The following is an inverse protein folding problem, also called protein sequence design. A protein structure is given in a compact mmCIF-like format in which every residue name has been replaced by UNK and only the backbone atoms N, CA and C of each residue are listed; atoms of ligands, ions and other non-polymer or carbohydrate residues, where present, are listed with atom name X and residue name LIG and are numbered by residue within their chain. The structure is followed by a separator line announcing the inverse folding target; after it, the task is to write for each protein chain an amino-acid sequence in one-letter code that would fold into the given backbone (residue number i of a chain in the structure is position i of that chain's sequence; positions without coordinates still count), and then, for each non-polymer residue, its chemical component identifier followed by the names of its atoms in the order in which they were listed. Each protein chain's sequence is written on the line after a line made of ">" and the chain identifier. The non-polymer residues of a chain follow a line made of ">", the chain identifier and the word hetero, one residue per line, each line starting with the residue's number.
data_IF_057534037223
#
_entry.id   IF_057534037223
#
_cell.length_a   1.000
_cell.length_b   1.000
_cell.length_c   1.000
_cell.angle_alpha   90.00
_cell.angle_beta   90.00
_cell.angle_gamma   90.00
#
_symmetry.space_group_name_H-M   'P 1'
#
loop_
_entity.id
_entity.type
_entity.pdbx_description
1 polymer ?
#
# COMPACT_ATOMS: atom_id res chain seq x y z
N UNK A 1 3.98 -55.01 -8.77
CA UNK A 1 2.94 -54.22 -7.85
C UNK A 1 3.46 -53.29 -8.09
N UNK A 2 1.55 -52.21 -7.70
CA UNK A 2 1.84 -50.64 -7.80
C UNK A 2 1.89 -50.19 -6.39
N UNK A 3 2.98 -49.11 -6.07
CA UNK A 3 3.36 -48.40 -4.71
C UNK A 3 2.42 -47.32 -5.10
N UNK A 4 1.13 -47.35 -3.86
CA UNK A 4 0.26 -46.46 -3.46
C UNK A 4 0.70 -45.29 -2.05
N UNK A 5 1.04 -44.10 -2.66
CA UNK A 5 1.39 -43.23 -1.13
C UNK A 5 0.10 -42.86 -0.98
N UNK A 6 -0.72 -42.91 0.25
CA UNK A 6 -1.58 -42.13 0.64
C UNK A 6 -1.37 -40.84 1.30
N UNK A 7 -1.89 -39.95 0.95
CA UNK A 7 -2.24 -38.56 1.69
C UNK A 7 -3.24 -38.57 2.49
N UNK A 8 -2.77 -38.40 3.47
CA UNK A 8 -4.05 -38.28 4.53
C UNK A 8 -4.53 -36.81 4.45
N UNK A 9 -5.35 -36.27 5.10
CA UNK A 9 -6.27 -35.00 4.69
C UNK A 9 -5.43 -34.42 6.06
N UNK A 10 -4.61 -33.09 5.82
CA UNK A 10 -4.34 -32.24 6.80
C UNK A 10 -4.96 -31.88 7.73
N UNK A 11 -6.56 -31.35 7.79
CA UNK A 11 -7.37 -31.21 8.71
C UNK A 11 -8.68 -32.30 9.17
N UNK A 12 -9.08 -31.82 10.11
CA UNK A 12 -10.43 -32.12 10.77
C UNK A 12 -10.92 -31.23 11.14
N UNK A 13 -12.15 -30.91 10.71
CA UNK A 13 -13.08 -30.51 10.75
C UNK A 13 -14.40 -31.05 12.01
N UNK A 14 -14.90 -30.63 13.12
CA UNK A 14 -15.82 -31.17 13.81
C UNK A 14 -16.82 -29.91 14.52
N UNK A 15 -17.90 -29.84 13.68
CA UNK A 15 -19.30 -29.41 13.97
C UNK A 15 -20.46 -30.38 14.71
N UNK A 16 -20.23 -30.07 16.22
CA UNK A 16 -21.39 -31.12 16.96
C UNK A 16 -21.12 -32.45 16.52
N UNK A 17 -22.02 -33.32 15.61
CA UNK A 17 -21.64 -34.61 15.78
C UNK A 17 -20.98 -34.94 14.09
N UNK A 18 -20.86 -33.83 13.67
CA UNK A 18 -20.25 -34.27 12.14
C UNK A 18 -19.20 -33.84 11.77
N UNK A 19 -18.29 -34.88 11.27
CA UNK A 19 -16.48 -34.67 11.10
C UNK A 19 -16.43 -34.24 9.66
N UNK A 20 -15.74 -33.70 9.30
CA UNK A 20 -14.98 -33.06 7.61
C UNK A 20 -14.09 -33.49 7.56
N UNK A 21 -13.20 -34.04 6.77
CA UNK A 21 -11.75 -34.53 6.50
C UNK A 21 -11.47 -33.37 5.35
N UNK A 22 -10.43 -32.25 5.25
CA UNK A 22 -9.87 -31.24 4.53
C UNK A 22 -8.41 -31.75 4.09
N UNK A 23 -8.20 -31.63 2.57
CA UNK A 23 -7.35 -32.40 1.79
C UNK A 23 -5.57 -31.21 1.89
N UNK A 24 -6.21 -30.24 2.34
CA UNK A 24 -5.40 -28.69 1.90
C UNK A 24 -5.94 -27.51 2.87
N UNK A 25 -5.66 -26.50 2.55
CA UNK A 25 -5.56 -25.37 3.16
C UNK A 25 -6.44 -24.54 2.24
N UNK A 26 -6.77 -24.78 0.96
CA UNK A 26 -7.65 -24.28 0.22
C UNK A 26 -8.97 -24.65 0.46
N UNK A 27 -9.43 -25.95 0.81
CA UNK A 27 -10.85 -26.67 1.16
C UNK A 27 -10.76 -25.94 2.70
N UNK A 28 -9.89 -25.45 3.19
CA UNK A 28 -10.36 -25.12 5.20
C UNK A 28 -10.68 -23.57 4.60
N UNK A 29 -10.12 -23.08 3.83
CA UNK A 29 -10.67 -21.62 3.94
C UNK A 29 -11.67 -21.46 2.98
N UNK A 30 -12.23 -22.58 2.40
CA UNK A 30 -13.37 -21.99 1.48
C UNK A 30 -14.62 -22.72 2.69
N UNK A 31 -14.48 -23.75 3.48
CA UNK A 31 -14.94 -24.43 4.49
C UNK A 31 -15.19 -23.00 5.41
N UNK A 32 -14.13 -22.34 5.58
CA UNK A 32 -14.45 -21.12 7.02
C UNK A 32 -14.98 -20.38 6.27
N UNK A 33 -15.14 -19.70 4.75
CA UNK A 33 -15.69 -18.88 4.34
C UNK A 33 -17.10 -19.21 4.18
N UNK A 34 -17.00 -20.27 4.22
CA UNK A 34 -18.71 -20.56 3.59
C UNK A 34 -19.79 -20.46 5.36
N UNK A 35 -18.71 -21.11 6.29
CA UNK A 35 -19.47 -20.89 7.44
C UNK A 35 -19.53 -19.42 8.04
N UNK A 36 -18.58 -18.79 7.93
CA UNK A 36 -18.29 -17.40 8.24
C UNK A 36 -19.46 -16.35 7.47
N UNK A 37 -20.08 -17.01 6.37
CA UNK A 37 -20.62 -15.96 5.38
C UNK A 37 -21.77 -16.50 5.46
N UNK A 38 -22.89 -17.53 6.07
CA UNK A 38 -23.76 -17.80 6.83
C UNK A 38 -24.46 -16.53 7.31
N UNK A 39 -25.44 -16.33 7.00
CA UNK A 39 -26.07 -15.16 7.49
C UNK A 39 -25.95 -14.13 7.93
N UNK A 40 -24.61 -13.66 7.47
CA UNK A 40 -23.94 -12.52 7.22
C UNK A 40 -23.76 -11.53 6.60
N UNK A 41 -24.24 -10.25 6.45
CA UNK A 41 -24.68 -8.90 5.84
C UNK A 41 -23.49 -8.33 6.29
N UNK A 42 -23.05 -7.35 5.41
CA UNK A 42 -21.95 -6.32 5.78
C UNK A 42 -22.26 -5.33 4.83
N UNK A 43 -22.06 -3.61 5.60
CA UNK A 43 -22.38 -2.53 5.33
C UNK A 43 -21.12 -1.97 5.60
N UNK A 44 -20.86 -0.57 5.13
CA UNK A 44 -19.76 -0.09 5.33
C UNK A 44 -20.23 1.77 5.45
N UNK A 45 -19.23 2.46 6.15
CA UNK A 45 -19.52 4.04 6.40
C UNK A 45 -19.74 4.92 5.46
N UNK A 46 -19.86 4.73 4.48
CA UNK A 46 -20.15 5.34 3.05
C UNK A 46 -21.51 4.93 2.44
N UNK A 47 -22.14 3.67 2.90
CA UNK A 47 -23.22 2.99 1.83
C UNK A 47 -24.33 2.55 3.24
N UNK A 48 -25.42 2.65 3.47
CA UNK A 48 -26.09 1.67 3.92
C UNK A 48 -26.20 0.53 3.10
N UNK A 49 -25.66 0.31 1.99
CA UNK A 49 -26.03 -0.90 1.19
C UNK A 49 -25.53 -2.24 1.58
N UNK A 50 -26.18 -3.40 2.18
CA UNK A 50 -25.61 -4.36 2.61
C UNK A 50 -25.17 -5.42 1.52
N UNK A 51 -24.07 -6.02 1.87
CA UNK A 51 -23.47 -7.17 0.72
C UNK A 51 -23.69 -8.45 1.71
N UNK A 52 -24.43 -9.44 1.20
CA UNK A 52 -24.78 -10.61 1.46
C UNK A 52 -24.51 -11.86 0.50
N UNK A 53 -24.38 -13.01 0.98
CA UNK A 53 -24.54 -14.30 -0.07
C UNK A 53 -22.97 -14.07 -1.13
N UNK A 54 -23.11 -14.37 -2.17
CA UNK A 54 -22.15 -14.47 -3.40
C UNK A 54 -21.28 -13.09 -3.28
N UNK A 55 -21.79 -12.18 -3.26
CA UNK A 55 -21.40 -10.85 -3.59
C UNK A 55 -20.09 -10.83 -2.24
N UNK A 56 -20.75 -10.96 -0.73
CA UNK A 56 -19.43 -10.96 0.07
C UNK A 56 -18.71 -12.06 0.24
N UNK A 57 -19.23 -13.37 0.01
CA UNK A 57 -17.85 -14.57 -0.60
C UNK A 57 -16.97 -13.85 -1.45
N UNK A 58 -17.70 -13.44 -2.20
CA UNK A 58 -16.58 -12.90 -3.57
C UNK A 58 -15.58 -11.76 -2.89
N UNK A 59 -15.98 -10.88 -1.96
CA UNK A 59 -15.34 -9.59 -1.61
C UNK A 59 -14.54 -10.13 -0.59
N UNK A 60 -14.56 -11.09 0.47
CA UNK A 60 -13.95 -11.93 1.36
C UNK A 60 -12.73 -13.00 0.66
N UNK A 61 -13.11 -13.44 -0.11
CA UNK A 61 -12.24 -13.76 -1.46
C UNK A 61 -10.97 -12.67 -1.62
N UNK A 62 -11.33 -11.80 -2.28
CA UNK A 62 -10.74 -10.73 -2.90
C UNK A 62 -9.76 -10.27 -2.04
N UNK A 63 -10.35 -10.05 -0.46
CA UNK A 63 -9.32 -9.40 0.20
C UNK A 63 -8.96 -10.82 1.16
N UNK A 64 -8.88 -11.84 1.48
CA UNK A 64 -7.61 -12.75 1.47
C UNK A 64 -6.38 -12.96 0.16
N UNK A 65 -6.72 -12.94 -0.67
CA UNK A 65 -6.20 -12.41 -1.77
C UNK A 65 -5.38 -11.65 -1.82
N UNK A 66 -5.97 -10.28 -1.51
CA UNK A 66 -5.32 -9.31 -1.45
C UNK A 66 -4.30 -9.51 -0.05
N UNK A 67 -4.47 -9.88 1.37
CA UNK A 67 -4.16 -9.91 2.30
C UNK A 67 -2.68 -10.37 1.77
N UNK A 68 -2.79 -11.68 0.91
CA UNK A 68 -1.85 -13.03 1.11
C UNK A 68 -0.46 -12.19 0.35
N UNK A 69 -0.65 -11.51 -0.89
CA UNK A 69 -0.20 -11.05 -1.69
C UNK A 69 0.41 -9.60 -1.45
N UNK A 70 -0.46 -8.74 -0.65
CA UNK A 70 0.10 -7.78 0.06
C UNK A 70 1.44 -7.98 1.21
N UNK A 71 0.95 -9.11 1.50
CA UNK A 71 2.48 -9.63 2.85
C UNK A 71 3.51 -10.20 2.18
N UNK A 72 3.01 -10.73 1.09
CA UNK A 72 4.45 -10.73 0.55
C UNK A 72 5.39 -9.80 0.22
N UNK A 73 4.75 -8.77 -0.59
CA UNK A 73 5.29 -7.76 -0.74
C UNK A 73 6.08 -6.93 0.29
N UNK A 74 5.31 -6.28 1.58
CA UNK A 74 5.88 -6.22 2.58
C UNK A 74 7.50 -6.91 3.37
N UNK A 75 7.23 -8.38 3.01
CA UNK A 75 8.31 -9.07 3.18
C UNK A 75 9.65 -8.60 2.82
N UNK A 76 9.70 -7.69 1.40
CA UNK A 76 10.63 -6.98 0.63
C UNK A 76 10.75 -5.96 1.52
N UNK A 77 10.57 -5.54 2.30
CA UNK A 77 10.75 -4.34 3.60
C UNK A 77 10.52 -3.05 2.93
N UNK A 78 9.13 -3.51 2.11
CA UNK A 78 8.62 -2.10 1.89
C UNK A 78 7.36 -1.77 2.81
N UNK A 79 7.47 -0.55 3.90
CA UNK A 79 6.42 -0.31 4.50
C UNK A 79 5.07 -0.07 4.53
N UNK A 80 4.37 -1.04 4.88
CA UNK A 80 3.05 -1.31 4.99
C UNK A 80 1.91 0.16 4.64
N UNK A 81 1.99 0.68 4.72
CA UNK A 81 1.59 2.54 5.03
C UNK A 81 1.78 3.37 3.49
N UNK A 82 2.95 2.71 3.16
CA UNK A 82 3.26 3.50 2.15
C UNK A 82 3.31 2.29 1.35
N UNK A 83 3.06 0.74 1.11
CA UNK A 83 2.24 0.17 -0.25
C UNK A 83 0.51 0.55 -0.04
N UNK A 84 0.25 0.94 1.04
CA UNK A 84 -1.29 1.05 1.27
C UNK A 84 -1.84 2.35 0.12
N UNK A 85 -0.96 3.82 0.72
CA UNK A 85 -1.11 4.59 -0.11
C UNK A 85 -0.75 4.31 -1.92
N UNK A 86 0.19 3.97 -2.32
CA UNK A 86 0.79 3.13 -3.71
C UNK A 86 -0.58 2.53 -4.45
N UNK A 87 -1.12 1.54 -3.66
CA UNK A 87 -2.17 1.02 -4.51
C UNK A 87 -3.80 1.71 -4.50
N UNK A 88 -3.83 2.63 -3.89
CA UNK A 88 -4.74 3.65 -4.23
C UNK A 88 -3.99 4.70 -5.01
N UNK A 89 -3.33 5.04 -5.40
CA UNK A 89 -3.42 6.10 -6.34
C UNK A 89 -3.45 5.31 -7.58
N UNK A 90 -3.32 5.68 -8.64
CA UNK A 90 -3.43 5.12 -10.08
C UNK A 90 -1.95 5.78 -11.06
N UNK A 91 -0.94 5.08 -10.83
CA UNK A 91 0.52 5.88 -11.51
C UNK A 91 0.63 4.74 -11.71
N UNK A 92 0.98 5.40 -13.28
CA UNK A 92 1.12 4.90 -14.53
C UNK A 92 3.08 5.27 -15.04
N UNK A 93 3.39 4.35 -15.95
CA UNK A 93 4.64 4.77 -16.74
C UNK A 93 4.73 5.99 -17.12
N UNK A 94 3.25 6.76 -17.48
CA UNK A 94 3.58 7.40 -18.28
C UNK A 94 3.77 8.94 -17.11
N UNK A 95 3.73 8.81 -16.11
CA UNK A 95 3.76 9.76 -14.61
C UNK A 95 5.34 9.86 -14.23
N UNK A 96 6.19 8.95 -15.10
CA UNK A 96 7.43 9.12 -14.95
C UNK A 96 8.18 9.34 -16.02
N UNK A 97 7.80 9.67 -17.07
CA UNK A 97 8.54 10.39 -18.19
C UNK A 97 8.51 12.21 -17.93
N UNK A 98 7.95 12.54 -17.00
CA UNK A 98 7.78 13.55 -17.15
C UNK A 98 7.95 14.41 -15.63
N UNK A 99 8.90 15.03 -15.31
CA UNK A 99 9.07 15.48 -13.79
C UNK A 99 7.99 16.71 -13.38
N UNK A 100 7.20 17.20 -14.06
CA UNK A 100 6.18 17.38 -12.92
C UNK A 100 4.73 16.46 -12.59
N UNK A 101 4.56 15.67 -13.43
CA UNK A 101 3.45 14.30 -12.77
C UNK A 101 4.18 13.37 -12.02
N UNK A 102 5.40 13.18 -12.09
CA UNK A 102 5.94 12.25 -10.94
C UNK A 102 6.43 13.21 -9.38
N UNK A 103 6.87 14.66 -9.53
CA UNK A 103 6.55 15.38 -8.72
C UNK A 103 4.88 15.63 -7.56
N UNK A 104 4.16 15.73 -8.95
CA UNK A 104 2.44 15.49 -8.16
C UNK A 104 2.05 13.70 -7.61
N UNK A 105 2.97 12.86 -8.12
CA UNK A 105 2.48 11.53 -7.68
C UNK A 105 3.49 11.32 -6.13
N UNK A 106 4.40 11.76 -5.93
CA UNK A 106 5.54 12.09 -4.44
C UNK A 106 4.52 12.85 -3.55
N UNK A 107 4.15 14.26 -3.85
CA UNK A 107 3.49 14.77 -2.98
C UNK A 107 1.69 14.14 -2.45
N UNK A 108 1.20 13.55 -3.48
CA UNK A 108 -0.25 12.81 -2.98
C UNK A 108 0.32 10.94 -2.24
N UNK A 109 1.83 10.48 -2.56
CA UNK A 109 2.11 9.73 -1.82
C UNK A 109 2.78 10.17 -0.28
N UNK A 110 3.30 11.38 -0.06
CA UNK A 110 3.73 12.21 1.25
C UNK A 110 2.15 12.38 1.80
N UNK A 111 1.38 13.10 1.17
CA UNK A 111 -0.13 13.56 1.84
C UNK A 111 -0.73 12.64 2.32
N UNK A 112 -0.84 10.79 1.66
CA UNK A 112 -1.22 9.73 2.51
C UNK A 112 -0.04 9.16 3.43
N UNK A 113 0.84 9.45 3.67
CA UNK A 113 1.47 9.18 4.65
C UNK A 113 1.72 9.55 5.94
N UNK A 114 1.36 11.24 5.70
CA UNK A 114 1.34 12.13 6.68
C UNK A 114 0.46 12.23 7.82
N UNK A 115 0.76 11.57 9.29
CA UNK A 115 -0.42 11.95 10.28
C UNK A 115 -0.94 13.63 10.48
N UNK A 116 -2.24 13.90 11.01
CA UNK A 116 -2.67 14.53 10.93
C UNK A 116 -1.80 15.63 12.03
N UNK A 117 -0.96 14.72 13.26
CA UNK A 117 0.09 15.79 14.34
C UNK A 117 1.29 16.26 13.27
N UNK A 118 1.51 15.38 12.44
CA UNK A 118 2.81 16.08 11.24
C UNK A 118 2.39 16.99 10.84
N UNK A 119 1.27 17.38 9.93
CA UNK A 119 0.78 18.15 9.12
C UNK A 119 1.22 19.33 9.56
N UNK A 120 0.51 19.60 10.88
CA UNK A 120 0.29 20.87 11.84
C UNK A 120 1.94 21.21 12.15
N UNK A 121 3.25 20.36 12.47
CA UNK A 121 4.48 20.35 12.50
C UNK A 121 5.01 20.87 11.32
N UNK A 122 4.60 20.09 9.48
CA UNK A 122 4.82 20.69 8.69
C UNK A 122 4.69 22.30 7.93
N UNK A 123 3.47 22.56 9.02
CA UNK A 123 3.38 24.02 8.72
C UNK A 123 3.77 25.21 9.58
N UNK A 124 4.52 24.40 10.80
CA UNK A 124 4.94 25.19 11.47
C UNK A 124 6.41 25.63 10.98
N UNK A 125 7.47 24.18 10.08
CA UNK A 125 8.50 24.25 9.86
C UNK A 125 9.09 25.34 8.51
N UNK A 126 7.40 25.95 7.47
CA UNK A 126 7.64 26.64 6.69
C UNK A 126 8.58 28.03 6.99
N UNK A 127 8.93 28.67 8.04
CA UNK A 127 9.68 29.83 8.22
C UNK A 127 11.06 29.33 8.39
N UNK A 128 11.42 28.42 8.61
CA UNK A 128 13.19 27.35 8.96
C UNK A 128 13.40 26.63 6.99
N UNK A 129 12.80 26.45 6.68
CA UNK A 129 13.28 26.03 5.22
C UNK A 129 13.41 26.76 3.96
N UNK A 130 14.73 27.89 3.94
CA UNK A 130 15.09 28.14 3.14
C UNK A 130 16.14 27.50 2.48
N UNK A 131 15.61 26.27 1.81
CA UNK A 131 16.43 25.48 0.74
C UNK A 131 16.30 25.80 -0.43
N UNK A 132 17.12 25.94 -1.39
CA UNK A 132 17.31 26.60 -2.66
C UNK A 132 16.73 25.09 -3.39
N UNK A 133 15.62 24.95 -3.74
CA UNK A 133 15.62 23.54 -4.89
C UNK A 133 15.91 24.47 -6.32
N UNK A 134 16.94 24.22 -6.53
CA UNK A 134 17.38 24.71 -8.02
C UNK A 134 16.88 23.89 -9.24
N UNK A 135 15.69 24.55 -9.15
CA UNK A 135 14.78 24.20 -10.26
C UNK A 135 15.59 24.65 -11.41
N UNK A 136 15.76 23.86 -12.96
CA UNK A 136 16.82 24.68 -14.08
C UNK A 136 14.89 26.22 -14.12
N UNK A 137 14.68 27.16 -14.83
CA UNK A 137 13.85 27.76 -14.76
C UNK A 137 12.86 27.64 -16.15
N UNK A 138 13.48 26.09 -16.62
CA UNK A 138 12.02 25.71 -17.44
C UNK A 138 11.39 24.96 -17.10
N UNK A 139 10.84 24.51 -15.57
CA UNK A 139 10.09 23.69 -15.38
C UNK A 139 9.34 24.78 -14.45
N UNK A 140 8.06 25.00 -15.27
CA UNK A 140 6.82 25.69 -14.87
C UNK A 140 6.06 24.55 -13.54
N UNK A 141 6.56 24.89 -12.56
CA UNK A 141 5.54 24.39 -11.65
C UNK A 141 4.61 25.56 -11.24
N UNK A 142 3.32 25.92 -11.05
CA UNK A 142 2.69 26.12 -10.38
C UNK A 142 3.26 27.12 -9.25
N UNK A 143 3.21 28.25 -8.39
CA UNK A 143 3.28 28.40 -6.83
C UNK A 143 3.13 27.69 -5.79
N UNK A 144 1.81 26.90 -6.08
CA UNK A 144 1.60 26.29 -4.79
C UNK A 144 2.41 24.92 -4.69
N UNK A 145 2.18 24.23 -6.16
CA UNK A 145 3.21 22.92 -6.14
C UNK A 145 4.77 23.13 -5.82
N UNK A 146 5.19 24.04 -6.14
CA UNK A 146 6.39 24.73 -5.91
C UNK A 146 6.82 25.03 -4.40
N UNK A 147 6.09 25.28 -3.90
CA UNK A 147 5.85 25.30 -2.04
C UNK A 147 5.69 24.03 -1.67
N UNK A 148 4.93 23.21 -2.10
CA UNK A 148 4.56 21.88 -1.69
C UNK A 148 5.52 21.33 -1.34
N UNK A 149 6.36 21.26 -2.63
CA UNK A 149 7.86 20.27 -2.55
C UNK A 149 8.73 21.13 -1.86
N UNK A 150 9.24 22.13 -1.81
CA UNK A 150 9.88 22.90 -0.77
C UNK A 150 9.58 22.13 0.77
N UNK A 151 8.34 22.39 1.00
CA UNK A 151 8.17 21.96 2.20
C UNK A 151 8.30 20.05 2.54
N UNK A 152 8.50 19.49 1.30
CA UNK A 152 8.87 17.55 1.28
C UNK A 152 10.19 17.92 1.30
N UNK A 153 11.10 18.62 1.13
CA UNK A 153 12.96 18.21 0.84
C UNK A 153 13.14 17.61 -0.14
N UNK A 154 12.62 17.78 -1.25
CA UNK A 154 13.04 17.02 -2.02
C UNK A 154 14.46 17.51 -3.07
N UNK A 155 15.22 16.33 -3.12
CA UNK A 155 16.37 16.65 -3.89
C UNK A 155 16.57 16.20 -5.39
N UNK A 156 16.01 17.49 -6.32
CA UNK A 156 16.65 16.82 -7.49
C UNK A 156 17.45 16.69 -8.18
N UNK A 157 17.89 15.74 -8.30
CA UNK A 157 19.66 15.51 -9.25
C UNK A 157 19.23 15.30 -10.80
N UNK A 158 20.05 16.92 -11.72
CA UNK A 158 20.42 16.84 -12.80
C UNK A 158 21.58 15.88 -13.48
N UNK A 159 22.43 15.72 -12.78
CA UNK A 159 23.62 14.57 -12.88
C UNK A 159 23.14 13.50 -13.90
N UNK A 160 23.70 13.73 -14.71
CA UNK A 160 24.26 12.26 -15.96
C UNK A 160 24.87 11.23 -15.16
N UNK A 161 24.47 10.10 -15.17
CA UNK A 161 24.84 8.80 -14.82
C UNK A 161 26.16 8.60 -13.96
N UNK A 162 25.76 8.62 -13.00
CA UNK A 162 26.75 7.60 -12.05
C UNK A 162 26.41 6.44 -10.97
N UNK A 163 26.00 5.78 -11.31
CA UNK A 163 25.96 4.93 -9.90
C UNK A 163 26.63 4.56 -8.85
N UNK A 164 27.62 5.42 -8.89
CA UNK A 164 28.52 5.46 -7.91
C UNK A 164 28.26 6.72 -7.19
N UNK A 165 27.55 7.94 -7.43
CA UNK A 165 27.39 9.09 -7.30
C UNK A 165 26.39 9.13 -5.83
N UNK A 166 25.87 8.51 -5.40
CA UNK A 166 25.23 8.53 -4.01
C UNK A 166 25.90 8.60 -2.30
N UNK A 167 27.69 8.55 -2.87
CA UNK A 167 28.41 8.67 -1.89
C UNK A 167 28.97 10.49 -1.94
N UNK A 168 28.40 11.05 -2.25
CA UNK A 168 28.31 12.42 -2.32
C UNK A 168 27.56 13.05 -1.20
N UNK A 169 28.09 13.45 0.12
CA UNK A 169 27.76 14.15 1.12
C UNK A 169 26.96 15.09 1.18
N UNK A 170 25.85 15.13 0.37
CA UNK A 170 24.75 16.08 1.12
C UNK A 170 24.18 15.69 1.97
N UNK A 171 23.64 15.97 3.12
CA UNK A 171 23.09 16.39 4.05
C UNK A 171 21.41 16.12 3.21
N UNK A 172 21.07 15.05 3.52
CA UNK A 172 19.46 15.00 3.02
C UNK A 172 19.03 15.19 4.15
N UNK A 173 17.96 16.22 4.07
CA UNK A 173 16.60 16.51 5.29
C UNK A 173 16.11 15.42 5.31
N UNK A 174 15.74 14.78 6.81
CA UNK A 174 14.96 13.72 7.06
C UNK A 174 13.86 14.69 7.56
N UNK A 175 13.09 13.55 7.68
CA UNK A 175 11.10 13.78 8.24
C UNK A 175 10.81 13.04 8.74
N UNK A 176 10.03 12.89 9.81
CA UNK A 176 9.26 12.11 10.18
C UNK A 176 7.44 12.47 9.66
N UNK A 177 7.52 11.85 9.07
CA UNK A 177 5.80 11.53 8.77
C UNK A 177 4.98 10.75 9.54
N UNK A 178 5.22 10.52 10.53
CA UNK A 178 4.42 9.65 11.35
C UNK A 178 5.29 8.78 12.27
N UNK A 179 4.57 7.87 13.14
CA UNK A 179 4.95 7.77 14.78
C UNK A 179 5.88 6.21 13.66
N UNK A 180 5.67 5.53 12.51
CA UNK A 180 6.37 4.59 11.89
C UNK A 180 7.52 4.88 11.40
N UNK A 181 7.13 6.02 10.45
CA UNK A 181 7.91 6.55 8.93
C UNK A 181 9.02 7.32 9.96
N UNK A 182 10.10 7.50 10.02
CA UNK A 182 10.52 8.57 10.52
C UNK A 182 12.40 8.70 9.66
N UNK A 183 12.64 9.95 9.71
CA UNK A 183 14.02 10.20 9.17
C UNK A 183 14.10 9.83 7.69
N UNK A 184 12.69 9.88 6.80
CA UNK A 184 12.35 9.92 5.53
C UNK A 184 13.41 11.27 5.04
N UNK A 185 13.49 10.73 3.72
CA UNK A 185 14.21 11.72 2.67
C UNK A 185 13.88 10.98 0.93
N UNK A 186 13.69 12.41 0.32
CA UNK A 186 13.33 11.36 -0.73
C UNK A 186 14.47 11.89 -2.00
N UNK A 187 14.90 11.05 -2.90
CA UNK A 187 15.79 12.00 -4.06
C UNK A 187 15.22 11.73 -5.82
N UNK A 188 14.94 12.58 -6.25
CA UNK A 188 14.43 12.19 -7.64
C UNK A 188 15.73 12.42 -8.83
N UNK A 189 16.25 11.06 -9.68
CA UNK A 189 17.10 11.14 -10.87
C UNK A 189 16.28 11.40 -11.97
N UNK A 190 16.83 11.49 -12.73
CA UNK A 190 16.30 11.38 -14.45
C UNK A 190 17.68 10.23 -14.98
N UNK A 191 16.69 8.87 -15.30
CA UNK A 191 17.94 7.99 -15.73
C UNK A 191 17.66 7.65 -17.49
N UNK A 192 18.67 8.12 -18.08
CA UNK A 192 18.75 8.39 -19.67
C UNK A 192 18.72 7.25 -20.57
N UNK A 193 18.65 5.46 -19.51
CA UNK A 193 18.32 4.37 -20.52
C UNK A 193 17.04 4.18 -20.45
N UNK A 194 16.49 4.75 -19.62
CA UNK A 194 14.92 4.29 -19.11
C UNK A 194 14.11 5.24 -19.77
N UNK A 195 14.69 6.56 -20.16
CA UNK A 195 13.97 7.82 -20.00
C UNK A 195 12.75 8.50 -19.17
N UNK A 196 13.12 8.06 -18.28
CA UNK A 196 12.00 7.85 -16.71
C UNK A 196 12.56 8.59 -15.60
N UNK A 197 12.04 9.34 -14.64
CA UNK A 197 12.16 9.43 -13.48
C UNK A 197 12.72 8.31 -12.51
N UNK A 198 13.50 8.35 -11.70
CA UNK A 198 13.58 7.44 -10.31
C UNK A 198 12.97 8.04 -9.48
N UNK A 199 12.31 7.57 -8.72
CA UNK A 199 12.21 8.34 -7.21
C UNK A 199 12.43 7.08 -6.27
N UNK A 200 13.50 7.73 -5.01
CA UNK A 200 14.16 7.02 -3.48
C UNK A 200 13.66 7.32 -3.13
N UNK A 201 12.83 6.90 -1.97
CA UNK A 201 12.60 7.21 -0.67
C UNK A 201 13.41 6.15 0.08
N UNK A 202 13.84 6.64 1.22
CA UNK A 202 14.99 6.06 2.14
C UNK A 202 14.47 6.61 3.53
N UNK A 203 14.63 5.99 4.42
CA UNK A 203 14.31 6.15 5.93
C UNK A 203 14.22 4.88 6.50
N UNK A 204 13.32 5.19 8.27
CA UNK A 204 13.60 4.24 9.20
C UNK A 204 11.78 3.79 9.03
N UNK A 205 11.60 2.36 9.45
CA UNK A 205 9.87 1.73 9.26
C UNK A 205 10.24 1.23 10.82
N UNK A 206 9.22 1.95 11.79
CA UNK A 206 9.35 0.83 13.39
C UNK A 206 11.01 0.81 13.51
N UNK A 207 11.87 1.48 13.50
CA UNK A 207 13.62 1.46 13.78
C UNK A 207 14.38 0.42 13.00
N UNK A 208 13.86 0.36 11.61
CA UNK A 208 14.40 -0.78 10.86
C UNK A 208 14.80 0.27 9.37
N UNK A 209 15.90 0.49 8.62
CA UNK A 209 16.02 1.34 7.46
C UNK A 209 15.31 0.47 6.18
N UNK A 210 14.86 1.68 5.43
CA UNK A 210 14.22 0.86 4.29
C UNK A 210 14.10 1.89 3.30
N UNK A 211 14.49 1.28 2.30
CA UNK A 211 14.54 2.04 0.55
C UNK A 211 13.64 1.31 -0.49
N UNK A 212 13.23 2.37 -1.47
CA UNK A 212 12.16 1.93 -2.13
C UNK A 212 12.59 2.86 -3.54
N UNK A 213 12.61 1.87 -4.48
CA UNK A 213 12.73 2.64 -5.76
C UNK A 213 12.21 2.40 -6.29
N UNK A 214 10.72 3.85 -6.38
CA UNK A 214 9.63 3.97 -7.82
C UNK A 214 10.20 4.36 -8.59
N UNK A 215 9.85 3.68 -9.69
CA UNK A 215 10.25 3.71 -11.16
C UNK A 215 9.38 2.81 -11.72
N UNK A 216 9.05 2.96 -13.12
CA UNK A 216 8.49 2.06 -14.10
C UNK A 216 8.49 0.78 -14.10
N UNK A 217 9.36 0.36 -13.50
CA UNK A 217 9.93 -1.24 -13.59
C UNK A 217 9.29 -1.58 -12.22
N UNK A 218 9.33 -0.79 -10.83
CA UNK A 218 8.83 -1.15 -10.51
C UNK A 218 6.91 -1.94 -9.57
N UNK A 219 6.72 0.15 -10.81
CA UNK A 219 5.01 -0.03 -10.91
C UNK A 219 4.87 -1.33 -11.87
N UNK A 220 5.04 -1.99 -12.72
CA UNK A 220 4.95 -2.61 -13.80
C UNK A 220 5.38 -4.03 -13.23
N UNK A 221 6.30 -4.39 -12.46
CA UNK A 221 6.54 -5.23 -11.55
C UNK A 221 5.40 -6.32 -11.44
N UNK A 222 5.35 -7.66 -12.15
CA UNK A 222 4.53 -8.70 -11.71
C UNK A 222 3.75 -8.22 -10.46
N UNK A 223 4.06 -8.43 -9.40
CA UNK A 223 3.74 -8.56 -7.84
C UNK A 223 2.46 -7.49 -7.56
N UNK A 224 3.44 -6.02 -8.48
CA UNK A 224 2.36 -4.95 -7.57
C UNK A 224 1.33 -4.73 -8.95
N UNK A 225 1.27 -4.93 -10.36
CA UNK A 225 0.10 -5.18 -10.88
C UNK A 225 -0.59 -5.80 -10.43
N UNK A 226 -0.06 -7.14 -9.91
CA UNK A 226 -0.94 -8.48 -9.42
C UNK A 226 -1.88 -7.83 -8.21
N UNK A 227 -1.32 -6.94 -6.87
CA UNK A 227 -1.95 -6.54 -6.06
C UNK A 227 -3.02 -5.30 -6.36
N UNK A 228 -2.73 -4.13 -7.67
CA UNK A 228 -3.47 -3.29 -7.95
C UNK A 228 -4.65 -3.91 -8.51
N UNK A 229 -4.56 -5.26 -9.29
CA UNK A 229 -5.73 -5.84 -10.20
C UNK A 229 -6.85 -6.70 -8.90
N UNK A 230 -5.84 -7.34 -7.94
CA UNK A 230 -6.68 -8.22 -7.26
C UNK A 230 -7.56 -6.46 -6.28
N UNK A 231 -7.23 -6.01 -6.20
CA UNK A 231 -7.54 -4.63 -5.12
C UNK A 231 -8.48 -3.84 -5.97
N UNK A 232 -8.50 -3.79 -7.22
CA UNK A 232 -9.58 -2.98 -8.10
C UNK A 232 -11.34 -3.28 -7.42
N UNK A 233 -11.57 -4.50 -7.33
CA UNK A 233 -12.97 -4.93 -7.21
C UNK A 233 -13.44 -4.67 -5.50
N UNK A 234 -12.16 -4.28 -4.89
CA UNK A 234 -12.56 -4.07 -2.85
C UNK A 234 -12.11 -2.58 -2.93
N UNK A 235 -11.82 -1.59 -3.80
CA UNK A 235 -11.38 -0.41 -3.47
C UNK A 235 -12.74 0.41 -3.48
N UNK A 236 -14.30 0.34 -4.27
CA UNK A 236 -15.47 0.60 -4.01
C UNK A 236 -15.67 0.36 -2.90
N UNK A 237 -15.63 -0.67 -2.12
CA UNK A 237 -16.15 -0.98 -0.47
C UNK A 237 -15.47 -1.18 0.50
N UNK A 238 -13.91 -0.62 0.06
CA UNK A 238 -12.72 -0.61 1.28
C UNK A 238 -13.00 0.76 1.85
N UNK A 239 -13.93 0.90 2.75
CA UNK A 239 -14.43 1.68 3.25
C UNK A 239 -14.98 1.81 4.97
N UNK A 240 -13.81 1.81 5.75
CA UNK A 240 -13.84 1.61 7.13
C UNK A 240 -14.15 2.31 7.96
N UNK A 241 -15.16 2.33 8.88
CA UNK A 241 -15.42 1.21 9.47
C UNK A 241 -16.40 0.16 8.81
N UNK A 242 -16.03 -1.63 8.75
CA UNK A 242 -17.18 -2.21 8.35
C UNK A 242 -17.99 -2.73 9.60
N UNK A 243 -19.59 -2.93 9.39
CA UNK A 243 -20.47 -3.18 9.94
C UNK A 243 -21.08 -4.71 9.43
N UNK A 244 -20.61 -5.49 10.13
CA UNK A 244 -20.92 -7.14 10.38
C UNK A 244 -22.50 -7.04 11.23
N UNK A 245 -23.41 -7.59 10.23
CA UNK A 245 -24.53 -8.22 10.58
C UNK A 245 -24.88 -9.24 11.04
N UNK A 246 -25.39 -9.85 12.37
CA UNK A 246 -25.41 -11.37 12.40
C UNK A 246 -26.88 -11.56 13.16
N UNK A 247 -27.75 -12.24 12.53
CA UNK A 247 -28.63 -13.02 13.39
C UNK A 247 -29.51 -11.80 14.92
N UNK A 248 -29.66 -10.08 13.64
CA UNK A 248 -29.72 -9.13 14.71
C UNK A 248 -29.19 -8.74 15.81
N UNK A 249 -27.52 -8.74 15.20
CA UNK A 249 -26.17 -8.03 16.49
C UNK A 249 -25.69 -7.28 15.07
N UNK A 250 -24.95 -6.27 15.58
CA UNK A 250 -23.99 -5.44 14.76
C UNK A 250 -22.71 -5.45 15.51
N UNK A 251 -21.91 -5.74 14.91
CA UNK A 251 -19.96 -5.52 15.52
C UNK A 251 -19.47 -4.68 14.42
N UNK A 252 -18.93 -3.69 14.94
CA UNK A 252 -17.95 -2.66 14.06
C UNK A 252 -16.47 -2.82 13.93
N UNK A 253 -16.14 -3.00 12.48
CA UNK A 253 -14.84 -3.70 12.56
C UNK A 253 -13.64 -2.45 12.15
N UNK A 254 -12.84 -1.64 12.05
CA UNK A 254 -12.15 -1.09 11.94
C UNK A 254 -11.36 -0.95 10.63
N UNK A 255 -11.03 -2.26 10.11
CA UNK A 255 -9.96 -2.67 8.85
C UNK A 255 -10.56 -3.77 8.11
N UNK A 256 -9.61 -3.89 7.12
CA UNK A 256 -10.49 -4.72 6.25
C UNK A 256 -9.67 -6.48 6.72
N UNK A 257 -8.56 -5.79 7.23
CA UNK A 257 -7.94 -7.13 7.89
C UNK A 257 -8.69 -7.64 9.17
N UNK A 258 -9.22 -6.84 10.15
CA UNK A 258 -9.89 -6.95 11.18
C UNK A 258 -11.13 -7.72 10.55
N UNK A 259 -12.36 -7.26 9.44
CA UNK A 259 -12.80 -8.30 9.00
C UNK A 259 -13.35 -9.28 8.25
N UNK A 260 -11.69 -9.60 7.94
CA UNK A 260 -11.06 -10.77 7.39
C UNK A 260 -11.24 -12.12 9.23
N UNK A 261 -10.29 -11.41 9.91
CA UNK A 261 -10.94 -11.95 10.66
C UNK A 261 -11.85 -12.53 12.00
N UNK A 262 -12.84 -11.82 11.41
CA UNK A 262 -14.23 -11.80 12.16
C UNK A 262 -15.12 -12.92 11.07
N UNK A 263 -14.49 -12.70 10.07
CA UNK A 263 -15.49 -14.00 8.89
C UNK A 263 -14.91 -15.29 8.92
N UNK A 264 -13.09 -15.06 9.18
CA UNK A 264 -12.67 -16.51 9.21
C UNK A 264 -12.71 -17.40 10.38
#
# INVERSE_FOLDING_TARGET
>A
GYLYIAQPPLYKIKKGKKENYLKDEKLLFQYLMDQGTENLEISNSQSDEKISGPDLKLLINNLFKFEECFSRVIKNNIPKAFLNVLINLNIERSDFEKLEHILAAVIQILDGLIDEENKNKFEYKKEYLNIPIKFKDSIKLDADKKSRLKEFLIEVSEKKDDHSAIKTTHEFQRVDLNKELKDVAISIGFNEDSKAYNVIFFGSNNGRDFEIKLNPEFIESVIIQNIMEIYKPIKAKDHPPFILHNNGESTSVDSKHGLLQAVL
#
